data_IF_759522530850
#
_entry.id   IF_759522530850
#
_cell.length_a   1.000
_cell.length_b   1.000
_cell.length_c   1.000
_cell.angle_alpha   90.00
_cell.angle_beta   90.00
_cell.angle_gamma   90.00
#
_symmetry.space_group_name_H-M   'P 1'
#
loop_
_entity.id
_entity.type
_entity.pdbx_description
1 polymer ?
#
# COMPACT_ATOMS: atom_id res chain seq x y z
N UNK A 1 -35.28 -21.63 -16.47
CA UNK A 1 -35.11 -22.88 -15.27
C UNK A 1 -34.20 -21.52 -14.08
N UNK A 2 -34.40 -22.37 -13.05
CA UNK A 2 -34.57 -21.97 -12.05
C UNK A 2 -33.70 -20.67 -11.25
N UNK A 3 -33.94 -19.65 -10.76
CA UNK A 3 -32.59 -19.07 -10.24
C UNK A 3 -32.08 -19.62 -8.73
N UNK A 4 -31.05 -19.87 -8.93
CA UNK A 4 -29.72 -20.43 -8.04
C UNK A 4 -29.72 -19.15 -7.28
N UNK A 5 -30.31 -19.07 -6.21
CA UNK A 5 -29.92 -17.67 -4.99
C UNK A 5 -28.44 -18.06 -4.64
N UNK A 6 -27.51 -17.54 -5.47
CA UNK A 6 -25.96 -18.05 -4.56
C UNK A 6 -26.11 -17.27 -3.68
N UNK A 7 -25.85 -18.34 -2.49
CA UNK A 7 -25.39 -17.79 -1.25
C UNK A 7 -24.40 -16.79 -0.95
N UNK A 8 -24.46 -15.54 -1.01
CA UNK A 8 -23.26 -14.52 -1.26
C UNK A 8 -22.06 -15.50 -0.70
N UNK A 9 -20.96 -15.93 -1.53
CA UNK A 9 -19.86 -16.79 -0.58
C UNK A 9 -19.18 -15.06 0.60
N UNK A 10 -18.75 -16.00 1.25
CA UNK A 10 -18.08 -14.69 2.47
C UNK A 10 -16.82 -14.62 1.92
N UNK A 11 -16.45 -13.15 2.67
CA UNK A 11 -15.30 -13.02 1.67
C UNK A 11 -14.28 -13.81 2.57
N UNK A 12 -12.90 -13.48 2.36
CA UNK A 12 -11.74 -14.10 2.34
C UNK A 12 -11.19 -14.27 3.69
N UNK A 13 -11.98 -13.24 5.01
CA UNK A 13 -10.78 -12.85 6.23
C UNK A 13 -12.53 -12.67 6.84
N UNK A 14 -13.96 -13.14 6.65
CA UNK A 14 -15.03 -12.86 7.06
C UNK A 14 -14.80 -13.73 8.28
N UNK A 15 -15.14 -13.29 9.89
CA UNK A 15 -14.98 -13.94 10.94
C UNK A 15 -14.03 -13.75 11.96
N UNK A 16 -13.12 -12.89 11.01
CA UNK A 16 -12.04 -12.57 11.90
C UNK A 16 -11.76 -11.00 12.30
N UNK A 17 -11.27 -10.54 13.50
CA UNK A 17 -11.24 -9.65 14.36
C UNK A 17 -9.72 -9.10 14.41
N UNK A 18 -9.60 -7.95 14.06
CA UNK A 18 -8.45 -7.10 13.61
C UNK A 18 -8.09 -6.05 14.79
N UNK A 19 -7.78 -6.02 15.51
CA UNK A 19 -7.38 -4.44 16.22
C UNK A 19 -6.00 -3.76 15.96
N UNK A 20 -6.11 -2.49 15.56
CA UNK A 20 -4.91 -1.36 15.00
C UNK A 20 -5.01 -0.69 15.36
N UNK A 21 -3.75 -0.26 16.10
CA UNK A 21 -3.42 0.70 17.00
C UNK A 21 -2.15 1.47 16.00
N UNK A 22 -2.39 0.90 14.75
CA UNK A 22 -1.15 1.89 14.11
C UNK A 22 -1.54 3.63 12.95
N UNK A 23 -0.65 4.22 13.31
CA UNK A 23 -0.90 5.52 13.06
C UNK A 23 -0.18 5.86 11.42
N UNK A 24 -0.61 6.72 10.79
CA UNK A 24 -0.07 7.26 9.21
C UNK A 24 -0.74 6.37 8.24
N UNK A 25 0.23 5.41 7.98
CA UNK A 25 0.05 4.70 6.62
C UNK A 25 0.62 3.65 6.84
N UNK A 26 1.30 2.67 7.33
CA UNK A 26 2.04 1.86 7.42
C UNK A 26 1.26 0.45 7.72
N UNK A 27 0.70 0.62 9.13
CA UNK A 27 -0.03 0.15 10.21
C UNK A 27 -1.79 0.12 9.55
N UNK A 28 -1.92 1.49 9.14
CA UNK A 28 -3.16 1.50 8.48
C UNK A 28 -3.54 0.77 7.48
N UNK A 29 -2.79 0.60 6.25
CA UNK A 29 -2.52 -0.04 5.06
C UNK A 29 -2.87 -0.98 5.27
N UNK A 30 -1.98 -1.97 5.96
CA UNK A 30 -2.14 -3.29 6.62
C UNK A 30 -3.86 -3.71 7.05
N UNK A 31 -4.13 -2.91 8.10
CA UNK A 31 -5.48 -3.52 8.34
C UNK A 31 -6.62 -2.71 7.31
N UNK A 32 -6.33 -1.55 6.41
CA UNK A 32 -7.24 -1.67 5.20
C UNK A 32 -7.27 -2.64 4.22
N UNK A 33 -5.95 -3.50 4.22
CA UNK A 33 -6.27 -4.69 3.16
C UNK A 33 -6.96 -5.75 3.61
N UNK A 34 -6.91 -5.74 5.39
CA UNK A 34 -7.67 -6.92 5.59
C UNK A 34 -9.23 -6.75 5.54
N UNK A 35 -9.36 -5.38 6.01
CA UNK A 35 -10.81 -5.09 6.41
C UNK A 35 -11.74 -5.00 4.64
N UNK A 36 -10.88 -4.21 3.47
CA UNK A 36 -11.30 -4.79 2.35
C UNK A 36 -11.40 -5.83 1.64
N UNK A 37 -10.57 -7.22 2.61
CA UNK A 37 -11.15 -8.83 2.28
C UNK A 37 -11.86 -9.20 3.50
N UNK A 38 -13.21 -8.76 3.99
CA UNK A 38 -13.58 -9.03 4.90
C UNK A 38 -13.62 -8.91 6.51
N UNK A 39 -12.27 -8.63 7.24
CA UNK A 39 -11.83 -8.84 8.37
C UNK A 39 -12.66 -7.10 8.80
N UNK A 40 -13.34 -7.36 10.37
CA UNK A 40 -13.57 -7.04 11.01
C UNK A 40 -12.45 -6.17 11.65
N UNK A 41 -11.97 -4.77 10.98
CA UNK A 41 -11.07 -4.13 11.60
C UNK A 41 -11.31 -2.68 12.43
N UNK A 42 -11.30 -2.51 13.69
CA UNK A 42 -11.64 -1.56 15.27
C UNK A 42 -9.79 -0.92 15.04
N UNK A 43 -10.39 0.73 14.73
CA UNK A 43 -8.97 1.25 14.63
C UNK A 43 -9.00 1.96 16.21
N UNK A 44 -8.39 2.09 16.53
CA UNK A 44 -7.68 2.76 17.69
C UNK A 44 -7.39 3.74 17.50
N UNK A 45 -7.62 5.06 18.43
CA UNK A 45 -7.71 6.27 17.68
C UNK A 45 -6.92 7.31 19.06
N UNK A 46 -6.28 7.99 19.36
CA UNK A 46 -6.51 8.95 20.33
C UNK A 46 -7.35 10.11 20.31
N UNK A 47 -7.73 11.14 20.92
CA UNK A 47 -8.52 12.15 20.57
C UNK A 47 -8.59 13.42 19.71
N UNK A 48 -7.42 13.23 19.44
CA UNK A 48 -7.22 13.93 18.11
C UNK A 48 -7.29 12.77 17.06
N UNK A 49 -7.45 11.83 16.62
CA UNK A 49 -7.59 11.20 15.84
C UNK A 49 -6.10 10.81 15.20
N UNK A 50 -6.03 9.67 14.13
CA UNK A 50 -5.23 9.61 13.13
C UNK A 50 -4.67 11.06 12.42
N UNK A 51 -3.28 11.33 12.17
CA UNK A 51 -2.59 12.34 11.60
C UNK A 51 -3.29 12.47 10.24
N UNK A 52 -3.49 11.00 9.28
CA UNK A 52 -3.41 11.22 8.20
C UNK A 52 -5.18 11.86 7.70
N UNK A 53 -6.07 12.19 9.03
CA UNK A 53 -6.86 12.70 8.84
C UNK A 53 -6.95 14.51 8.82
N UNK A 54 -5.74 14.83 9.38
CA UNK A 54 -5.65 16.31 8.80
C UNK A 54 -4.71 16.21 7.24
N UNK A 55 -4.38 15.32 6.26
CA UNK A 55 -3.10 15.60 5.24
C UNK A 55 -4.23 16.36 4.22
N UNK A 56 -3.13 16.75 3.88
CA UNK A 56 -3.37 17.15 2.16
C UNK A 56 -4.79 17.77 1.80
N UNK A 57 -5.02 17.53 1.04
CA UNK A 57 -6.95 18.13 0.95
C UNK A 57 -7.88 17.27 1.68
N UNK A 58 -8.57 18.58 2.39
CA UNK A 58 -9.31 18.56 3.52
C UNK A 58 -10.46 18.78 2.82
N UNK A 59 -11.87 17.69 2.86
CA UNK A 59 -13.00 18.43 2.84
C UNK A 59 -13.49 19.21 3.85
N UNK A 60 -14.58 19.69 3.14
CA UNK A 60 -14.89 21.03 3.60
C UNK A 60 -16.50 20.81 4.74
N UNK A 61 -16.84 19.97 4.48
CA UNK A 61 -18.21 19.34 5.74
C UNK A 61 -17.87 18.97 6.74
N UNK A 62 -16.97 17.86 6.52
CA UNK A 62 -16.63 16.65 7.69
C UNK A 62 -15.23 17.24 8.31
N UNK A 63 -14.40 18.47 7.68
CA UNK A 63 -12.86 18.93 7.95
C UNK A 63 -12.12 17.70 8.38
N UNK A 64 -11.95 16.87 7.62
CA UNK A 64 -11.78 15.21 7.22
C UNK A 64 -10.86 15.00 5.83
N UNK A 65 -9.29 14.94 5.72
CA UNK A 65 -8.71 14.84 4.82
C UNK A 65 -9.46 13.73 3.77
N UNK A 66 -9.51 13.54 2.44
CA UNK A 66 -10.50 12.40 1.02
C UNK A 66 -8.85 11.27 1.10
N UNK A 67 -7.70 11.37 1.97
CA UNK A 67 -6.93 10.34 2.17
C UNK A 67 -7.57 9.76 3.18
N UNK A 68 -8.04 10.07 4.32
CA UNK A 68 -8.60 9.38 5.22
C UNK A 68 -10.18 8.35 4.94
N UNK A 69 -10.46 9.09 3.81
CA UNK A 69 -11.92 8.28 3.50
C UNK A 69 -11.16 7.17 2.46
N UNK A 70 -10.31 7.19 2.03
CA UNK A 70 -9.64 5.82 1.51
C UNK A 70 -9.39 5.07 2.26
N UNK A 71 -8.12 5.27 2.93
CA UNK A 71 -7.55 4.24 3.42
C UNK A 71 -8.22 3.88 4.82
N UNK A 72 -9.22 5.20 5.57
CA UNK A 72 -9.74 3.89 6.62
C UNK A 72 -11.08 3.55 6.23
N UNK A 73 -11.14 3.29 5.55
CA UNK A 73 -12.17 2.68 4.19
C UNK A 73 -12.52 1.03 5.11
N UNK A 74 -13.63 0.82 4.99
CA UNK A 74 -14.22 -0.70 5.97
C UNK A 74 -13.85 -0.85 7.46
N UNK A 75 -13.33 0.57 8.13
CA UNK A 75 -12.93 0.24 9.92
C UNK A 75 -13.87 1.05 10.33
N UNK A 76 -13.92 0.68 11.98
CA UNK A 76 -14.96 1.02 13.09
C UNK A 76 -13.90 1.99 13.59
N UNK A 77 -13.94 3.16 13.47
CA UNK A 77 -13.06 4.37 14.68
C UNK A 77 -13.83 4.21 16.59
N UNK A 78 -12.63 3.46 16.40
CA UNK A 78 -12.57 3.81 17.97
C UNK A 78 -11.89 4.61 19.17
N UNK A 79 -12.12 5.67 19.25
CA UNK A 79 -11.12 6.54 20.34
C UNK A 79 -11.10 6.36 21.44
N UNK A 80 -10.13 5.91 21.96
CA UNK A 80 -9.40 5.68 23.38
C UNK A 80 -8.20 6.36 23.46
N UNK A 81 -8.17 6.90 25.62
CA UNK A 81 -6.58 7.74 25.33
C UNK A 81 -5.75 6.11 25.95
N UNK A 82 -4.38 5.84 24.91
CA UNK A 82 -3.97 4.83 25.56
C UNK A 82 -2.49 5.40 26.43
N UNK A 83 -2.83 6.72 26.75
CA UNK A 83 -1.79 7.68 27.66
C UNK A 83 -2.16 7.17 29.38
N UNK A 84 -3.95 6.59 29.20
CA UNK A 84 -4.51 6.20 30.43
C UNK A 84 -4.16 4.89 30.53
N UNK A 85 -4.22 4.51 32.26
CA UNK A 85 -4.01 2.69 32.60
C UNK A 85 -5.30 2.14 32.13
N UNK A 86 -6.25 2.62 32.41
CA UNK A 86 -7.63 2.41 31.80
C UNK A 86 -7.96 2.37 30.37
N UNK A 87 -7.81 2.90 29.87
CA UNK A 87 -7.73 2.92 27.94
C UNK A 87 -6.78 2.18 27.55
N UNK A 88 -5.75 1.43 28.02
CA UNK A 88 -5.06 0.48 27.89
C UNK A 88 -5.50 -0.72 27.86
N UNK A 89 -5.76 -0.95 29.17
CA UNK A 89 -6.84 -1.51 30.20
C UNK A 89 -8.10 -2.34 29.30
N UNK A 90 -8.67 -1.20 28.31
CA UNK A 90 -9.53 -1.44 27.35
C UNK A 90 -9.03 -2.13 25.72
N UNK A 91 -7.94 -1.71 25.65
CA UNK A 91 -7.55 -2.49 24.24
C UNK A 91 -6.99 -3.76 24.39
N UNK A 92 -6.31 -3.80 25.82
CA UNK A 92 -5.70 -5.07 26.13
C UNK A 92 -6.81 -6.28 26.00
N UNK A 93 -8.23 -6.01 26.59
CA UNK A 93 -9.77 -6.45 26.99
C UNK A 93 -9.75 -6.90 24.78
N UNK A 94 -9.87 -5.59 24.03
CA UNK A 94 -10.45 -5.61 23.05
C UNK A 94 -9.31 -7.15 22.05
N UNK A 95 -7.97 -6.95 22.27
CA UNK A 95 -7.18 -7.33 22.08
C UNK A 95 -7.03 -9.04 22.19
N UNK A 96 -7.62 -9.33 23.78
CA UNK A 96 -7.87 -10.70 24.29
C UNK A 96 -9.56 -11.35 23.25
N UNK A 97 -10.06 -10.61 22.91
CA UNK A 97 -11.08 -10.85 22.01
C UNK A 97 -10.88 -10.81 20.56
N UNK A 98 -9.71 -11.05 19.69
CA UNK A 98 -9.58 -10.49 18.30
C UNK A 98 -8.36 -11.57 18.45
N UNK A 99 -8.06 -11.86 16.62
CA UNK A 99 -7.73 -12.55 16.14
C UNK A 99 -6.10 -11.92 15.77
N UNK A 100 -5.75 -10.74 15.07
CA UNK A 100 -4.99 -10.08 15.31
C UNK A 100 -4.36 -8.58 15.89
N UNK A 101 -3.87 -8.47 16.19
CA UNK A 101 -3.23 -7.01 16.56
C UNK A 101 -2.68 -6.53 16.00
N UNK A 102 -2.63 -4.93 15.25
CA UNK A 102 -1.22 -4.97 14.30
C UNK A 102 -0.72 -3.25 15.18
N UNK A 103 0.43 -3.31 15.03
CA UNK A 103 0.76 -1.68 15.20
C UNK A 103 1.91 -0.95 15.09
N UNK A 104 2.47 -0.22 14.67
CA UNK A 104 3.70 0.44 14.12
C UNK A 104 4.58 1.70 14.89
N UNK A 105 4.34 1.73 16.05
CA UNK A 105 4.87 2.24 17.34
C UNK A 105 6.53 1.66 17.34
N UNK A 106 7.21 2.83 17.99
CA UNK A 106 8.84 2.55 18.06
C UNK A 106 8.96 1.48 18.68
N UNK A 107 9.79 0.27 19.01
CA UNK A 107 10.51 -0.68 19.19
C UNK A 107 10.57 -0.65 21.06
N UNK A 108 9.53 -1.35 21.69
CA UNK A 108 10.04 -0.87 22.95
C UNK A 108 8.55 -0.06 23.48
N UNK A 109 7.49 0.30 22.91
CA UNK A 109 6.54 1.13 23.60
C UNK A 109 5.50 0.98 23.75
N UNK A 110 5.09 -0.16 23.26
CA UNK A 110 4.10 -1.71 23.48
C UNK A 110 4.40 -2.00 25.14
N UNK A 111 5.48 -2.76 24.83
CA UNK A 111 5.92 -3.70 25.93
C UNK A 111 5.90 -2.20 26.96
N UNK A 112 6.73 -0.99 26.84
CA UNK A 112 6.18 0.08 28.50
C UNK A 112 5.22 0.39 28.47
N UNK A 113 4.02 0.12 27.71
CA UNK A 113 2.47 0.10 28.06
C UNK A 113 1.60 -1.27 28.80
N UNK A 114 2.70 -1.91 28.23
CA UNK A 114 2.32 -3.27 29.38
C UNK A 114 1.10 -4.15 28.03
N UNK A 115 1.16 -4.10 26.82
CA UNK A 115 0.64 -4.17 25.55
C UNK A 115 1.35 -4.86 24.44
N UNK A 116 2.69 -5.01 25.30
CA UNK A 116 3.80 -5.99 24.22
C UNK A 116 3.07 -7.57 23.86
N UNK A 117 3.71 -8.08 23.01
CA UNK A 117 3.25 -9.52 22.78
C UNK A 117 3.32 -10.41 23.91
N UNK A 118 4.51 -10.25 24.76
CA UNK A 118 4.31 -11.69 26.03
C UNK A 118 2.82 -11.37 26.67
N UNK A 119 2.23 -10.35 26.59
CA UNK A 119 1.23 -9.54 27.72
C UNK A 119 0.11 -10.67 27.43
N UNK A 120 -0.25 -11.31 26.34
CA UNK A 120 -0.93 -12.14 25.51
C UNK A 120 -0.58 -13.45 25.43
N UNK A 121 0.43 -14.21 25.89
CA UNK A 121 0.94 -15.30 25.76
C UNK A 121 -0.05 -16.05 26.34
N UNK A 122 -0.58 -15.73 27.62
CA UNK A 122 -1.74 -16.82 28.75
C UNK A 122 -2.96 -16.46 28.27
N UNK A 123 -3.34 -15.45 27.94
CA UNK A 123 -5.06 -14.92 27.12
C UNK A 123 -4.88 -15.30 26.14
N UNK A 124 -4.50 -14.98 25.23
CA UNK A 124 -4.51 -15.19 23.62
C UNK A 124 -2.97 -15.77 23.12
N UNK A 125 -3.09 -17.02 23.49
CA UNK A 125 -2.25 -17.42 22.50
C UNK A 125 -2.47 -17.98 21.23
N UNK A 126 -3.40 -17.49 20.85
CA UNK A 126 -3.56 -17.78 19.05
C UNK A 126 -3.64 -16.31 18.22
N UNK A 127 -2.84 -15.23 18.95
CA UNK A 127 -3.08 -13.92 18.71
C UNK A 127 -1.68 -14.01 17.77
N UNK A 128 -2.39 -13.00 16.70
CA UNK A 128 -0.92 -12.78 15.73
C UNK A 128 -0.96 -11.27 16.19
N UNK A 129 0.21 -10.98 16.25
CA UNK A 129 0.73 -9.39 16.70
C UNK A 129 1.94 -8.95 15.58
N UNK A 130 1.07 -8.42 14.90
CA UNK A 130 1.80 -7.64 13.93
C UNK A 130 2.65 -6.44 14.18
N UNK A 131 3.34 -6.10 13.83
CA UNK A 131 4.71 -4.57 14.15
C UNK A 131 5.24 -4.10 13.15
N UNK A 132 5.16 -2.93 12.95
CA UNK A 132 6.02 -2.34 11.88
C UNK A 132 6.38 -1.18 12.02
N UNK A 133 7.58 -1.40 11.80
CA UNK A 133 8.94 -0.14 12.50
C UNK A 133 9.60 0.07 11.45
N UNK A 134 10.52 1.28 11.30
CA UNK A 134 11.22 1.90 10.24
C UNK A 134 12.40 0.69 10.21
N UNK A 135 13.31 -0.12 11.44
CA UNK A 135 14.63 -0.74 11.21
C UNK A 135 13.90 -2.45 11.87
N UNK A 136 13.08 -2.91 12.48
CA UNK A 136 12.73 -4.05 12.72
C UNK A 136 12.73 -3.95 14.58
N UNK A 137 12.28 -5.03 14.91
CA UNK A 137 12.39 -5.16 16.27
C UNK A 137 13.19 -5.61 16.99
N UNK A 138 14.70 -5.55 16.21
CA UNK A 138 15.73 -6.36 15.99
C UNK A 138 17.27 -5.68 15.68
N UNK A 139 17.92 -5.83 15.97
CA UNK A 139 19.26 -5.04 15.65
C UNK A 139 19.86 -3.67 16.26
N UNK A 140 20.75 -3.49 15.68
CA UNK A 140 21.23 -2.68 16.28
C UNK A 140 20.80 -0.88 16.46
N UNK A 141 19.61 -0.74 15.08
CA UNK A 141 19.25 0.23 14.40
C UNK A 141 17.99 0.24 15.29
N UNK A 142 17.69 -0.92 16.13
CA UNK A 142 15.78 -1.00 16.41
C UNK A 142 14.90 0.28 17.01
N UNK A 143 15.72 1.29 17.65
CA UNK A 143 15.03 2.24 18.19
C UNK A 143 15.42 3.86 17.96
N UNK A 144 15.94 3.81 16.39
CA UNK A 144 16.09 4.96 15.59
C UNK A 144 15.06 5.28 15.05
N UNK A 145 14.33 6.40 15.22
CA UNK A 145 13.43 6.90 14.68
C UNK A 145 12.79 6.58 13.05
N UNK A 146 12.52 5.98 12.24
CA UNK A 146 11.75 5.86 11.02
C UNK A 146 10.72 5.96 10.27
N UNK A 147 10.83 7.41 9.40
CA UNK A 147 9.60 6.97 8.66
C UNK A 147 10.08 6.55 7.25
N UNK A 148 9.14 6.40 6.29
CA UNK A 148 8.99 5.92 5.26
C UNK A 148 10.15 6.54 4.57
N UNK A 149 10.42 7.87 4.20
CA UNK A 149 10.86 8.84 3.67
C UNK A 149 12.65 8.25 3.94
N UNK A 150 13.24 8.21 4.77
CA UNK A 150 14.41 7.91 5.58
C UNK A 150 14.62 6.03 5.62
N UNK A 151 13.61 5.09 5.64
CA UNK A 151 14.06 4.10 5.63
C UNK A 151 13.79 3.60 4.10
N UNK A 152 13.19 4.32 2.90
CA UNK A 152 13.59 4.09 1.58
C UNK A 152 14.97 4.80 1.16
N UNK A 153 15.57 5.83 1.60
CA UNK A 153 16.98 6.10 1.44
C UNK A 153 17.90 5.22 2.07
N UNK A 154 18.14 4.31 3.33
CA UNK A 154 18.70 3.66 4.17
C UNK A 154 18.37 2.43 3.21
N UNK A 155 17.14 1.72 2.79
CA UNK A 155 17.01 0.57 2.02
C UNK A 155 17.94 0.58 0.76
N UNK A 156 18.37 1.61 0.57
CA UNK A 156 19.26 1.81 -0.79
C UNK A 156 18.11 2.39 -2.27
N UNK A 157 16.76 1.68 -1.97
CA UNK A 157 15.92 2.34 -3.20
C UNK A 157 16.00 3.39 -3.46
N UNK A 158 16.38 4.85 -3.09
CA UNK A 158 16.20 5.75 -3.55
C UNK A 158 18.20 6.41 -4.16
N UNK A 159 18.93 5.45 -3.82
CA UNK A 159 20.45 5.72 -4.27
C UNK A 159 20.01 5.77 -5.91
N UNK A 160 18.90 4.83 -6.49
CA UNK A 160 19.30 3.86 -7.84
C UNK A 160 18.12 4.70 -8.29
N UNK A 161 17.25 6.02 -7.65
CA UNK A 161 16.21 6.52 -9.06
C UNK A 161 16.44 7.68 -8.93
N UNK A 162 15.84 8.43 -9.88
CA UNK A 162 16.24 9.70 -10.59
C UNK A 162 17.42 9.40 -11.50
N UNK A 163 17.77 10.94 -11.63
CA UNK A 163 18.47 11.41 -12.68
C UNK A 163 20.38 11.59 -12.44
N UNK A 164 21.28 11.16 -12.85
CA UNK A 164 22.26 11.05 -12.51
C UNK A 164 23.00 12.66 -12.26
N UNK A 165 22.27 13.47 -12.40
CA UNK A 165 22.88 14.82 -12.44
C UNK A 165 22.35 15.62 -11.99
N UNK A 166 21.93 15.39 -11.14
CA UNK A 166 20.84 16.01 -9.73
C UNK A 166 20.39 14.90 -8.60
N UNK A 167 20.33 15.49 -7.63
CA UNK A 167 19.71 14.21 -6.16
C UNK A 167 19.14 13.67 -6.35
N UNK A 168 18.88 12.34 -5.81
CA UNK A 168 18.35 11.00 -5.99
C UNK A 168 16.64 11.57 -5.81
N UNK A 169 15.80 10.96 -6.93
CA UNK A 169 14.22 11.35 -6.81
C UNK A 169 13.65 10.33 -5.79
N UNK A 170 12.31 10.86 -5.45
CA UNK A 170 11.44 10.39 -4.47
C UNK A 170 10.57 10.29 -5.12
N UNK A 171 9.72 8.76 -4.42
CA UNK A 171 8.28 9.00 -5.13
C UNK A 171 7.41 9.89 -4.25
N UNK A 172 6.74 10.80 -5.00
CA UNK A 172 5.63 11.57 -4.60
C UNK A 172 4.43 11.41 -3.92
N UNK A 173 4.63 9.64 -3.39
CA UNK A 173 3.81 8.92 -2.71
C UNK A 173 4.84 8.07 -1.60
N UNK A 174 3.64 7.76 -0.16
CA UNK A 174 4.67 7.03 0.88
C UNK A 174 4.68 5.61 0.31
N UNK A 175 5.69 5.13 -0.56
CA UNK A 175 6.09 4.01 -0.66
C UNK A 175 6.23 3.04 0.25
N UNK A 176 7.18 3.20 0.80
CA UNK A 176 7.40 2.55 2.05
C UNK A 176 6.84 2.63 2.91
N UNK A 177 5.77 3.14 3.23
CA UNK A 177 4.98 2.21 4.06
C UNK A 177 3.75 1.58 3.56
N UNK A 178 3.44 2.11 2.55
CA UNK A 178 2.67 0.71 1.58
C UNK A 178 3.32 -0.58 1.14
N UNK A 179 4.58 -0.32 1.15
CA UNK A 179 5.48 -1.58 0.52
C UNK A 179 5.27 -2.27 2.33
N UNK A 180 5.86 -1.66 3.49
CA UNK A 180 5.56 -2.63 4.91
C UNK A 180 4.55 -2.50 5.09
N UNK A 181 3.19 -1.89 4.83
CA UNK A 181 1.68 -2.11 4.81
C UNK A 181 1.23 -3.41 4.19
N UNK A 182 1.88 -3.96 3.02
CA UNK A 182 1.42 -5.06 2.18
C UNK A 182 2.35 -6.41 2.83
N UNK A 183 3.57 -6.15 3.20
CA UNK A 183 4.32 -6.64 3.71
C UNK A 183 3.64 -7.53 5.43
N UNK A 184 3.15 -7.00 5.56
CA UNK A 184 2.50 -6.92 6.92
C UNK A 184 0.98 -7.46 6.88
N UNK A 185 0.31 -7.24 5.68
CA UNK A 185 -0.96 -7.88 5.79
C UNK A 185 -0.22 -9.35 4.93
N UNK A 186 0.66 -9.40 4.21
CA UNK A 186 0.65 -10.86 3.69
C UNK A 186 1.50 -11.37 4.87
N UNK A 187 2.25 -11.43 5.81
CA UNK A 187 2.69 -11.91 6.94
C UNK A 187 1.37 -12.17 7.74
N UNK A 188 0.71 -11.53 7.92
CA UNK A 188 -0.60 -11.68 8.95
C UNK A 188 -1.44 -13.09 8.45
N UNK A 189 -1.68 -12.86 6.98
CA UNK A 189 -2.28 -13.73 6.32
C UNK A 189 -1.74 -14.72 6.44
N UNK A 190 -0.28 -15.45 5.98
CA UNK A 190 0.76 -16.57 5.75
C UNK A 190 0.41 -17.16 7.68
N UNK A 191 0.64 -16.05 8.56
CA UNK A 191 0.44 -16.14 9.68
C UNK A 191 -0.98 -16.89 10.37
N UNK A 192 -2.16 -16.38 9.61
CA UNK A 192 -3.37 -17.13 9.79
C UNK A 192 -3.47 -18.70 8.92
N UNK A 193 -2.86 -18.89 8.01
CA UNK A 193 -2.58 -20.41 7.22
C UNK A 193 -1.61 -21.47 8.02
N UNK A 194 -0.74 -20.68 8.62
CA UNK A 194 -0.17 -21.22 9.75
C UNK A 194 -0.84 -21.89 10.82
N UNK A 195 -1.58 -20.73 11.09
CA UNK A 195 -2.01 -21.07 12.63
C UNK A 195 -2.93 -22.13 12.17
N UNK A 196 -4.26 -22.28 11.47
CA UNK A 196 -5.16 -23.02 10.73
C UNK A 196 -4.35 -24.33 10.44
N UNK A 197 -3.15 -24.43 10.04
CA UNK A 197 -2.54 -25.95 9.82
C UNK A 197 -1.97 -26.30 10.79
N UNK A 198 -1.42 -25.59 12.15
CA UNK A 198 -1.34 -26.41 13.42
C UNK A 198 -2.30 -26.96 14.38
N UNK A 199 -1.46 -27.86 14.96
CA UNK A 199 -2.31 -28.51 15.82
C UNK A 199 -2.77 -27.71 17.46
N UNK A 200 -1.54 -27.01 17.19
CA UNK A 200 -1.29 -25.66 18.57
C UNK A 200 -2.09 -24.78 18.09
N UNK A 201 -2.19 -24.47 17.26
CA UNK A 201 -3.06 -23.10 16.75
C UNK A 201 -2.47 -21.97 16.91
N UNK A 202 -1.02 -21.82 17.31
CA UNK A 202 -0.59 -20.66 17.76
C UNK A 202 0.13 -19.57 17.39
N UNK A 203 -0.73 -18.32 17.61
CA UNK A 203 0.09 -17.70 17.42
C UNK A 203 1.39 -17.31 16.79
N UNK A 204 1.71 -16.05 16.38
CA UNK A 204 3.00 -15.78 16.38
C UNK A 204 3.14 -14.01 15.92
N UNK A 205 4.47 -13.41 16.34
CA UNK A 205 4.67 -11.95 15.83
C UNK A 205 5.04 -12.11 14.28
N UNK A 206 4.49 -10.85 13.62
CA UNK A 206 5.09 -10.97 12.36
C UNK A 206 5.78 -9.57 12.38
N UNK A 207 7.16 -9.33 12.58
CA UNK A 207 7.68 -8.07 12.77
C UNK A 207 8.41 -7.68 10.88
N UNK A 208 7.72 -6.21 10.44
CA UNK A 208 7.92 -5.58 9.74
C UNK A 208 9.02 -4.65 9.14
N UNK A 209 10.02 -4.51 9.30
CA UNK A 209 10.48 -3.53 8.71
C UNK A 209 10.91 -2.87 7.35
N UNK A 210 10.35 -1.18 7.59
CA UNK A 210 9.75 -0.36 6.48
C UNK A 210 11.15 -0.41 5.78
N UNK A 211 12.57 -0.29 6.03
CA UNK A 211 13.65 -0.43 5.31
C UNK A 211 13.91 -1.58 4.48
N UNK A 212 13.59 -3.29 5.36
CA UNK A 212 13.44 -4.40 4.46
C UNK A 212 13.02 -4.69 3.80
N UNK A 213 11.47 -4.25 3.73
CA UNK A 213 10.38 -3.82 2.48
C UNK A 213 11.10 -3.01 1.34
N UNK A 214 11.93 -2.06 1.66
CA UNK A 214 12.72 -1.47 0.01
C UNK A 214 13.66 -2.44 -0.31
N UNK A 215 14.37 -2.88 0.58
CA UNK A 215 15.51 -3.62 0.46
C UNK A 215 15.08 -4.96 -0.59
N UNK A 216 13.85 -5.30 -0.18
CA UNK A 216 13.32 -6.43 -1.00
C UNK A 216 13.07 -6.62 -2.46
N UNK A 217 12.60 -5.34 -2.66
CA UNK A 217 12.43 -4.17 -4.77
C UNK A 217 13.82 -4.62 -4.78
N UNK A 218 14.79 -4.73 -3.90
CA UNK A 218 16.38 -4.29 -5.33
C UNK A 218 16.94 -6.16 -5.25
N UNK A 219 15.67 -6.79 -5.79
CA UNK A 219 15.76 -8.43 -5.65
C UNK A 219 16.96 -8.86 -6.79
N UNK A 220 16.95 -7.25 -7.86
CA UNK A 220 18.44 -7.56 -9.42
C UNK A 220 19.52 -6.92 -8.14
N UNK A 221 19.64 -5.92 -7.71
CA UNK A 221 20.79 -4.96 -7.58
C UNK A 221 21.87 -6.38 -6.40
N UNK A 222 20.79 -6.81 -5.48
CA UNK A 222 22.20 -7.53 -4.31
C UNK A 222 22.67 -8.48 -5.27
N UNK A 223 22.19 -9.04 -5.80
CA UNK A 223 23.69 -10.26 -6.52
C UNK A 223 24.38 -9.63 -7.60
N UNK A 224 23.71 -8.52 -8.18
CA UNK A 224 25.11 -7.99 -8.96
C UNK A 224 26.02 -7.63 -8.85
N UNK A 225 25.98 -6.81 -7.48
CA UNK A 225 26.61 -6.68 -6.13
C UNK A 225 27.91 -7.44 -5.70
N UNK A 226 26.90 -8.45 -5.03
CA UNK A 226 27.64 -9.38 -4.92
C UNK A 226 28.29 -10.48 -5.45
N UNK A 227 27.72 -10.72 -6.09
CA UNK A 227 29.06 -11.35 -7.84
C UNK A 227 29.65 -11.14 -8.21
N UNK A 228 29.53 -9.44 -8.52
CA UNK A 228 30.10 -8.52 -9.77
C UNK A 228 30.58 -7.08 -9.28
N UNK A 229 30.54 -7.19 -7.59
CA UNK A 229 31.25 -5.21 -7.20
C UNK A 229 29.88 -4.35 -7.80
N UNK A 230 29.43 -4.78 -8.82
CA UNK A 230 28.27 -3.91 -9.46
C UNK A 230 28.04 -2.91 -8.70
N UNK A 231 27.85 -1.83 -8.33
CA UNK A 231 26.98 -0.20 -7.72
C UNK A 231 26.08 0.22 -9.49
N UNK A 232 24.84 0.19 -9.06
CA UNK A 232 23.69 0.49 -9.97
C UNK A 232 23.57 1.83 -9.42
N UNK A 233 23.75 2.70 -10.24
CA UNK A 233 23.04 4.06 -10.10
C UNK A 233 22.18 4.65 -10.63
N UNK A 234 21.37 6.01 -10.67
CA UNK A 234 20.45 6.56 -11.09
C UNK A 234 20.63 6.35 -12.19
N UNK A 235 19.54 6.19 -13.44
CA UNK A 235 19.12 5.82 -14.67
C UNK A 235 18.63 6.55 -15.51
N UNK A 236 17.60 7.54 -14.37
CA UNK A 236 16.50 8.58 -15.61
C UNK A 236 15.57 7.54 -15.85
N UNK A 237 15.29 7.47 -16.83
CA UNK A 237 13.76 7.12 -17.13
C UNK A 237 13.77 5.60 -17.72
N UNK A 238 14.82 5.01 -17.80
CA UNK A 238 15.42 3.98 -18.45
C UNK A 238 15.78 2.52 -17.16
N UNK A 239 16.07 1.53 -17.52
CA UNK A 239 16.68 0.44 -16.95
C UNK A 239 17.90 0.18 -17.16
N UNK A 240 18.97 0.51 -16.59
CA UNK A 240 20.41 0.05 -16.62
C UNK A 240 20.91 -1.32 -17.65
N UNK A 241 21.03 -1.24 -18.23
CA UNK A 241 21.65 -2.73 -19.30
C UNK A 241 20.56 -2.99 -20.14
N UNK A 242 19.26 -2.53 -20.01
CA UNK A 242 18.14 -3.23 -20.32
C UNK A 242 17.61 -2.50 -22.08
N UNK A 243 17.92 -2.10 -23.44
CA UNK A 243 17.68 -1.67 -24.60
C UNK A 243 17.08 -2.17 -25.53
N UNK A 244 15.81 -1.01 -26.04
CA UNK A 244 15.31 -0.08 -25.48
C UNK A 244 14.13 -0.24 -24.36
N UNK A 245 14.41 0.73 -23.30
CA UNK A 245 13.06 0.63 -22.17
C UNK A 245 13.10 1.70 -21.68
N UNK A 246 12.95 2.48 -22.15
CA UNK A 246 12.52 4.29 -22.05
C UNK A 246 11.09 5.11 -22.08
N UNK A 247 11.60 6.68 -21.40
CA UNK A 247 10.50 7.39 -22.01
C UNK A 247 10.72 8.42 -23.23
N UNK A 248 10.38 8.60 -23.83
CA UNK A 248 10.41 9.70 -24.90
C UNK A 248 8.85 10.99 -25.48
N UNK A 249 9.46 11.70 -25.74
CA UNK A 249 8.56 13.08 -25.76
C UNK A 249 8.36 12.84 -27.51
N UNK A 250 6.34 13.12 -27.35
CA UNK A 250 5.56 12.79 -28.90
C UNK A 250 5.54 14.60 -29.15
N UNK A 251 5.18 14.50 -30.41
CA UNK A 251 5.15 16.10 -31.32
C UNK A 251 3.94 16.69 -30.51
N UNK A 252 2.75 16.14 -29.66
CA UNK A 252 2.04 16.97 -28.50
C UNK A 252 1.97 17.39 -27.14
N UNK A 253 3.33 17.49 -27.30
CA UNK A 253 4.17 17.51 -25.90
C UNK A 253 3.84 16.54 -24.34
N UNK A 254 3.70 15.17 -25.07
CA UNK A 254 3.45 14.44 -24.24
C UNK A 254 3.91 13.50 -23.69
N UNK A 255 4.47 12.54 -23.26
CA UNK A 255 5.32 11.26 -23.35
C UNK A 255 4.90 10.28 -23.27
N UNK A 256 5.84 9.07 -24.16
CA UNK A 256 5.19 7.51 -24.43
C UNK A 256 6.62 6.87 -23.74
N UNK A 257 6.13 6.00 -23.23
CA UNK A 257 6.71 4.64 -22.46
C UNK A 257 6.89 3.59 -23.40
N UNK A 258 7.80 3.15 -23.65
CA UNK A 258 8.58 2.29 -25.24
C UNK A 258 9.00 0.66 -24.36
N UNK A 259 8.92 -0.54 -24.73
CA UNK A 259 9.76 -1.35 -24.22
C UNK A 259 9.90 -2.36 -25.39
N UNK A 260 10.88 -2.43 -25.83
CA UNK A 260 11.03 -3.43 -27.04
C UNK A 260 12.57 -3.77 -26.76
N UNK A 261 12.91 -3.80 -25.54
CA UNK A 261 13.96 -4.66 -25.29
C UNK A 261 14.54 -6.21 -25.19
N UNK A 262 13.77 -7.01 -25.93
CA UNK A 262 14.16 -7.98 -26.30
C UNK A 262 14.13 -8.33 -27.91
N UNK A 263 14.96 -9.10 -28.08
CA UNK A 263 15.75 -9.11 -29.73
C UNK A 263 14.55 -8.81 -30.27
N UNK A 264 13.90 -9.81 -30.48
CA UNK A 264 12.39 -10.01 -32.22
C UNK A 264 11.36 -8.40 -31.78
N UNK A 265 11.49 -8.29 -30.72
CA UNK A 265 10.47 -6.68 -30.44
C UNK A 265 11.96 -5.75 -31.00
N UNK A 266 12.58 -5.38 -30.82
CA UNK A 266 13.67 -4.49 -30.93
C UNK A 266 13.78 -4.16 -32.73
N UNK A 267 13.97 -5.92 -33.60
CA UNK A 267 14.13 -5.56 -34.72
C UNK A 267 12.93 -5.21 -35.52
N UNK A 268 11.85 -5.64 -34.81
CA UNK A 268 9.91 -5.12 -35.12
C UNK A 268 10.06 -3.54 -35.07
N UNK A 269 10.67 -2.89 -34.13
CA UNK A 269 10.94 -1.69 -33.65
C UNK A 269 11.59 -0.38 -34.72
N UNK A 270 12.58 -1.29 -34.94
CA UNK A 270 13.64 -0.16 -36.42
C UNK A 270 13.00 -0.59 -37.31
N UNK A 271 12.58 -2.07 -37.85
CA UNK A 271 11.97 -1.56 -39.63
C UNK A 271 10.42 -0.63 -39.19
N UNK A 272 9.83 -0.48 -37.89
CA UNK A 272 8.77 0.40 -37.94
C UNK A 272 9.06 1.78 -37.74
N UNK A 273 10.02 2.53 -36.77
CA UNK A 273 10.67 3.45 -37.06
C UNK A 273 11.43 3.87 -38.25
N UNK A 274 11.89 3.14 -39.36
CA UNK A 274 12.01 3.14 -40.41
C UNK A 274 13.47 3.71 -40.74
N UNK A 275 14.49 2.53 -39.14
CA UNK A 275 15.88 2.69 -38.74
C UNK A 275 16.39 1.33 -38.84
N UNK A 276 15.99 0.39 -40.57
CA UNK A 276 16.66 -0.61 -40.01
C UNK A 276 18.43 -0.80 -39.99
N UNK A 277 18.95 0.32 -40.42
CA UNK A 277 20.51 -0.05 -40.60
C UNK A 277 21.05 -0.26 -38.61
N UNK A 278 20.27 0.18 -37.56
CA UNK A 278 20.54 -0.40 -36.34
C UNK A 278 20.14 -1.55 -35.92
N UNK A 279 19.75 -2.16 -36.52
CA UNK A 279 19.24 -3.82 -36.48
C UNK A 279 20.86 -4.27 -36.74
N UNK A 280 21.45 -4.03 -36.69
CA UNK A 280 23.39 -4.79 -36.38
C UNK A 280 23.67 -5.17 -35.23
N UNK A 281 22.53 -4.63 -34.48
CA UNK A 281 22.78 -4.74 -33.00
C UNK A 281 21.76 -5.35 -32.14
N UNK A 282 21.63 -7.13 -32.56
CA UNK A 282 21.01 -7.71 -32.43
C UNK A 282 20.21 -8.14 -31.23
N UNK A 283 21.75 -8.08 -30.26
CA UNK A 283 21.46 -8.38 -29.07
C UNK A 283 21.12 -7.70 -28.27
N UNK A 284 20.75 -7.94 -26.78
CA UNK A 284 20.98 -6.72 -25.67
C UNK A 284 22.18 -6.05 -25.43
N UNK A 285 23.24 -7.16 -25.12
CA UNK A 285 24.88 -6.64 -25.32
C UNK A 285 25.16 -6.11 -25.71
N UNK A 286 24.85 -6.02 -27.70
CA UNK A 286 25.40 -5.20 -28.47
C UNK A 286 24.67 -3.53 -28.14
N UNK A 287 23.16 -3.88 -27.69
CA UNK A 287 22.58 -2.50 -28.37
C UNK A 287 22.79 -1.86 -26.78
N UNK A 288 23.25 -2.37 -25.77
CA UNK A 288 23.44 -1.42 -24.61
C UNK A 288 24.66 -0.36 -24.97
N UNK A 289 25.65 -0.89 -26.04
CA UNK A 289 26.84 0.07 -25.85
C UNK A 289 26.31 1.14 -26.78
N UNK A 290 25.42 0.70 -27.64
CA UNK A 290 24.83 2.04 -28.83
C UNK A 290 23.39 2.17 -28.13
N UNK A 291 23.12 2.39 -26.97
CA UNK A 291 22.10 3.12 -25.86
C UNK A 291 21.35 4.39 -26.47
N UNK A 292 22.72 5.63 -26.86
CA UNK A 292 22.03 6.34 -26.73
C UNK A 292 21.71 6.84 -28.66
N UNK A 293 22.25 6.17 -29.37
CA UNK A 293 22.29 5.83 -30.86
C UNK A 293 20.31 5.33 -31.26
N UNK A 294 20.14 4.64 -30.32
CA UNK A 294 18.98 3.72 -30.50
C UNK A 294 17.83 4.74 -29.78
N UNK A 295 18.30 4.94 -28.33
CA UNK A 295 16.92 6.02 -28.08
C UNK A 295 16.97 7.07 -28.77
N UNK A 296 18.09 7.93 -29.42
CA UNK A 296 18.10 9.14 -29.96
C UNK A 296 17.02 8.94 -31.50
N UNK A 297 17.29 7.58 -31.92
CA UNK A 297 16.21 6.98 -33.14
C UNK A 297 15.17 6.71 -32.70
N UNK A 298 14.80 6.26 -31.76
CA UNK A 298 13.39 6.12 -31.33
C UNK A 298 12.72 7.72 -31.16
N UNK A 299 13.47 8.27 -30.37
CA UNK A 299 12.94 9.95 -29.55
C UNK A 299 12.68 10.16 -31.01
N UNK A 300 13.23 10.73 -32.04
CA UNK A 300 13.28 11.52 -33.28
C UNK A 300 12.01 10.86 -33.98
N UNK A 301 11.72 9.71 -34.09
CA UNK A 301 10.16 9.10 -34.25
C UNK A 301 9.02 9.23 -33.82
N UNK A 302 9.38 9.39 -32.33
CA UNK A 302 8.00 9.62 -31.49
C UNK A 302 7.58 11.11 -31.54
N UNK A 303 8.75 11.93 -31.58
CA UNK A 303 8.68 13.21 -31.56
C UNK A 303 7.92 13.95 -33.08
N UNK A 304 8.00 13.34 -33.63
CA UNK A 304 7.09 13.26 -34.61
C UNK A 304 5.60 13.67 -35.09
N UNK A 305 5.32 12.62 -34.56
CA UNK A 305 4.04 11.85 -34.10
C UNK A 305 3.57 12.32 -32.73
N UNK A 306 2.24 12.38 -33.25
CA UNK A 306 1.07 12.62 -31.54
C UNK A 306 1.17 11.42 -30.91
N UNK A 307 0.90 11.29 -29.42
CA UNK A 307 0.75 9.97 -28.81
C UNK A 307 -0.21 9.12 -29.53
N UNK A 308 -1.33 9.51 -29.27
CA UNK A 308 -2.27 8.48 -29.95
C UNK A 308 -2.04 7.56 -31.30
N UNK A 309 -1.26 8.70 -32.27
CA UNK A 309 -0.66 7.82 -33.65
C UNK A 309 0.36 6.34 -33.36
N UNK A 310 1.01 6.89 -32.17
CA UNK A 310 2.25 6.16 -31.79
C UNK A 310 1.66 4.76 -31.16
N UNK A 311 0.59 5.19 -30.00
CA UNK A 311 0.12 4.17 -29.55
C UNK A 311 -0.44 3.06 -30.38
N UNK A 312 -1.43 3.45 -31.76
CA UNK A 312 -1.88 2.88 -32.42
C UNK A 312 -1.21 1.78 -33.48
N UNK A 313 0.30 2.79 -33.69
CA UNK A 313 1.03 1.97 -34.27
C UNK A 313 2.07 0.80 -34.02
N UNK A 314 2.13 0.90 -32.82
CA UNK A 314 3.08 0.03 -31.84
C UNK A 314 2.20 -0.88 -31.38
N UNK A 315 1.10 -0.74 -30.87
CA UNK A 315 -0.34 -2.04 -30.73
C UNK A 315 -0.49 -2.76 -31.76
N UNK A 316 -0.42 -2.18 -33.30
CA UNK A 316 -0.55 -2.99 -34.03
C UNK A 316 0.51 -3.65 -34.60
N UNK A 317 1.90 -3.44 -34.25
CA UNK A 317 2.88 -4.18 -34.53
C UNK A 317 2.99 -5.20 -33.17
N UNK A 318 2.59 -4.94 -31.71
CA UNK A 318 2.74 -5.68 -30.52
C UNK A 318 3.74 -5.56 -30.36
N UNK A 319 4.30 -4.04 -29.88
CA UNK A 319 5.13 -3.81 -29.31
C UNK A 319 4.48 -3.33 -27.90
N UNK A 320 5.33 -3.52 -27.16
CA UNK A 320 5.16 -3.08 -25.77
C UNK A 320 5.05 -1.27 -25.44
N UNK A 321 3.66 -0.69 -25.20
CA UNK A 321 3.72 1.03 -25.40
C UNK A 321 2.61 1.62 -24.07
N UNK A 322 2.84 2.65 -23.81
CA UNK A 322 2.48 2.72 -22.86
C UNK A 322 2.03 4.19 -22.62
N UNK A 323 0.83 5.31 -22.64
CA UNK A 323 1.01 6.56 -21.80
C UNK A 323 1.34 6.99 -20.51
N UNK A 324 1.68 7.80 -20.38
CA UNK A 324 2.39 8.71 -18.92
C UNK A 324 0.83 9.23 -18.72
N UNK A 325 -0.32 8.52 -17.87
CA UNK A 325 -1.56 8.81 -17.66
C UNK A 325 -1.35 9.82 -16.09
N UNK A 326 -2.12 11.32 -16.50
CA UNK A 326 -2.46 11.85 -15.11
C UNK A 326 -3.70 10.91 -14.61
N UNK A 327 -4.50 11.75 -13.43
CA UNK A 327 -5.52 11.17 -12.99
C UNK A 327 -7.01 11.02 -13.10
N UNK A 328 -6.94 11.92 -14.22
CA UNK A 328 -7.79 12.75 -15.49
C UNK A 328 -7.83 11.83 -16.38
N UNK A 329 -6.96 11.42 -17.10
CA UNK A 329 -7.11 10.64 -18.08
C UNK A 329 -7.03 9.18 -17.40
N UNK A 330 -6.15 8.37 -16.56
CA UNK A 330 -6.95 6.91 -15.70
C UNK A 330 -8.66 7.26 -15.69
N UNK A 331 -9.06 8.08 -15.52
CA UNK A 331 -10.62 8.28 -14.79
C UNK A 331 -11.39 7.58 -16.35
N UNK A 332 -10.80 8.90 -17.27
CA UNK A 332 -11.79 8.80 -18.11
C UNK A 332 -11.31 7.22 -19.12
N UNK A 333 -10.10 6.47 -18.92
CA UNK A 333 -9.46 5.24 -19.44
C UNK A 333 -10.75 3.87 -19.64
N UNK A 334 -11.42 3.78 -20.51
CA UNK A 334 -12.28 2.59 -20.59
C UNK A 334 -11.24 1.01 -19.89
N UNK A 335 -9.95 0.98 -20.27
CA UNK A 335 -9.65 0.05 -19.13
C UNK A 335 -9.37 -0.18 -17.52
N UNK A 336 -9.45 1.31 -17.11
CA UNK A 336 -9.83 1.34 -16.04
C UNK A 336 -11.30 1.27 -15.33
N UNK A 337 -11.84 1.61 -16.48
CA UNK A 337 -13.49 1.60 -16.22
C UNK A 337 -14.02 0.10 -15.82
N UNK A 338 -13.36 -0.67 -17.32
CA UNK A 338 -13.55 -2.14 -17.23
C UNK A 338 -13.28 -2.79 -16.62
N UNK A 339 -12.20 -2.34 -15.72
CA UNK A 339 -11.39 -3.34 -14.65
C UNK A 339 -11.87 -2.27 -13.01
N UNK A 340 -13.16 -1.93 -12.92
CA UNK A 340 -13.49 -1.26 -11.81
C UNK A 340 -12.29 -0.25 -10.98
N UNK A 341 -11.22 0.32 -11.61
CA UNK A 341 -10.38 1.02 -10.57
C UNK A 341 -11.07 1.99 -10.08
N UNK A 342 -11.93 2.99 -10.22
CA UNK A 342 -12.45 3.91 -9.30
C UNK A 342 -13.53 3.13 -8.52
N UNK A 343 -13.45 2.77 -7.51
CA UNK A 343 -14.85 2.60 -6.43
C UNK A 343 -15.47 4.04 -6.06
N UNK A 344 -16.95 4.30 -6.35
CA UNK A 344 -17.55 4.97 -5.53
C UNK A 344 -17.91 4.71 -4.36
N UNK A 345 -18.03 6.03 -3.60
CA UNK A 345 -18.50 5.71 -2.26
C UNK A 345 -19.01 6.90 -1.39
N UNK A 346 -20.07 6.47 -0.48
CA UNK A 346 -20.90 8.15 -0.20
C UNK A 346 -20.15 8.14 1.65
N UNK A 347 -20.18 9.32 1.04
CA UNK A 347 -19.58 10.22 2.57
C UNK A 347 -20.89 10.56 3.21
N UNK A 348 -21.05 10.28 4.15
CA UNK A 348 -22.71 11.03 5.16
C UNK A 348 -22.05 12.77 5.27
N UNK A 349 -23.37 13.08 4.94
CA UNK A 349 -23.28 14.46 5.00
C UNK A 349 -23.29 15.11 3.55
N UNK A 350 -22.88 14.18 2.53
CA UNK A 350 -22.37 14.64 1.10
C UNK A 350 -23.55 14.61 -0.14
N UNK A 351 -23.69 15.82 -0.78
CA UNK A 351 -24.27 15.44 -2.12
C UNK A 351 -24.17 14.14 -2.93
N UNK A 352 -22.33 14.81 -3.07
CA UNK A 352 -21.74 13.73 -4.08
C UNK A 352 -20.96 12.96 -4.09
N UNK A 353 -20.75 11.17 -4.64
CA UNK A 353 -19.97 10.63 -4.12
C UNK A 353 -18.29 10.88 -4.04
N UNK A 354 -17.87 10.03 -3.27
CA UNK A 354 -16.55 10.42 -3.50
C UNK A 354 -15.89 8.95 -4.35
N UNK A 355 -14.77 9.37 -5.30
CA UNK A 355 -14.02 8.30 -6.30
C UNK A 355 -12.82 8.11 -5.18
N UNK A 356 -12.65 6.60 -4.80
CA UNK A 356 -11.27 5.86 -4.05
C UNK A 356 -10.54 5.13 -5.39
N UNK A 357 -9.80 4.69 -5.26
CA UNK A 357 -9.03 3.73 -5.83
C UNK A 357 -9.68 1.93 -5.15
N UNK A 358 -9.82 1.39 -6.04
CA UNK A 358 -10.14 -0.44 -5.92
C UNK A 358 -8.49 -0.95 -5.45
N UNK A 359 -8.76 -1.93 -4.37
CA UNK A 359 -7.55 -2.32 -3.83
C UNK A 359 -7.09 -4.01 -4.50
N UNK A 360 -6.02 -4.43 -5.09
CA UNK A 360 -6.02 -5.45 -5.78
C UNK A 360 -5.45 -6.57 -4.32
N UNK A 361 -5.55 -7.83 -4.56
CA UNK A 361 -5.68 -8.37 -6.00
C UNK A 361 -7.22 -8.61 -6.53
N UNK A 362 -7.71 -8.91 -7.01
CA UNK A 362 -9.26 -9.37 -8.13
C UNK A 362 -9.24 -10.59 -7.58
N UNK A 363 -9.44 -11.14 -6.63
CA UNK A 363 -10.11 -12.50 -6.37
C UNK A 363 -11.62 -13.20 -7.29
N UNK A 364 -11.34 -13.63 -8.25
CA UNK A 364 -12.38 -14.64 -9.07
C UNK A 364 -13.91 -14.91 -8.33
N UNK A 365 -13.21 -15.70 -7.15
CA UNK A 365 -14.67 -16.03 -6.02
C UNK A 365 -14.94 -15.57 -4.78
N UNK A 366 -14.27 -14.29 -4.14
CA UNK A 366 -14.46 -14.00 -3.11
C UNK A 366 -13.63 -12.37 -2.86
N UNK A 367 -13.59 -11.41 -4.33
CA UNK A 367 -13.66 -10.49 -4.56
C UNK A 367 -13.37 -9.53 -3.26
N UNK A 368 -12.43 -8.58 -3.09
CA UNK A 368 -12.41 -7.77 -2.17
C UNK A 368 -13.99 -6.41 -2.64
N UNK A 369 -14.06 -5.55 -1.49
CA UNK A 369 -15.14 -4.12 -1.77
C UNK A 369 -15.22 -3.20 -0.87
N UNK A 370 -15.17 -2.64 -0.77
CA UNK A 370 -15.85 -1.05 0.07
C UNK A 370 -17.00 -1.30 0.68
N UNK A 371 -17.42 -1.14 1.76
CA UNK A 371 -18.83 -1.12 2.10
C UNK A 371 -18.63 0.13 3.08
N UNK A 372 -18.00 1.09 2.93
CA UNK A 372 -18.24 2.45 4.02
C UNK A 372 -16.65 3.06 3.87
N UNK A 373 -16.82 4.24 3.26
CA UNK A 373 -15.33 4.75 3.29
C UNK A 373 -14.96 5.37 4.98
N UNK A 374 -13.42 5.93 5.00
CA UNK A 374 -13.19 6.20 6.86
C UNK A 374 -14.33 6.75 7.67
N UNK A 375 -14.74 6.38 8.69
CA UNK A 375 -15.87 7.09 9.12
C UNK A 375 -15.07 8.17 10.09
N UNK A 376 -16.68 8.89 11.12
CA UNK A 376 -15.81 10.30 11.75
C UNK A 376 -15.20 9.12 12.86
N UNK A 377 -14.51 10.23 13.63
CA UNK A 377 -13.72 10.04 14.48
C UNK A 377 -14.38 9.29 15.34
N UNK A 378 -14.32 8.30 16.47
CA UNK A 378 -14.75 7.51 17.38
C UNK A 378 -16.49 7.40 17.04
N UNK A 379 -16.55 6.75 15.83
CA UNK A 379 -18.06 6.95 15.53
C UNK A 379 -18.46 5.38 16.13
N UNK A 380 -17.52 4.61 16.30
CA UNK A 380 -18.03 3.04 16.61
C UNK A 380 -17.41 2.90 17.83
N UNK A 381 -16.95 3.89 19.03
CA UNK A 381 -16.83 3.50 20.01
C UNK A 381 -17.78 2.88 20.87
N UNK A 382 -18.81 3.44 21.15
CA UNK A 382 -20.04 3.14 21.83
C UNK A 382 -20.27 1.80 21.75
N UNK A 383 -20.63 1.89 20.68
CA UNK A 383 -20.95 -0.37 19.74
C UNK A 383 -19.63 -1.35 20.06
N UNK A 384 -18.37 -0.49 20.09
CA UNK A 384 -17.19 -1.54 20.51
C UNK A 384 -16.95 -1.80 21.92
N UNK A 385 -17.40 -0.81 22.94
CA UNK A 385 -17.52 -1.45 24.32
C UNK A 385 -18.85 -1.89 24.43
N UNK A 386 -19.82 -1.34 24.13
CA UNK A 386 -21.15 -2.81 24.30
C UNK A 386 -21.37 -4.14 24.08
N UNK A 387 -20.94 -3.88 22.28
CA UNK A 387 -20.91 -5.01 21.75
C UNK A 387 -19.87 -6.29 21.57
N UNK A 388 -18.80 -5.45 21.39
CA UNK A 388 -17.60 -6.29 21.62
C UNK A 388 -17.30 -6.62 23.27
N UNK A 389 -16.98 -5.80 24.10
CA UNK A 389 -16.74 -5.54 25.41
C UNK A 389 -17.76 -6.27 25.93
N UNK A 390 -19.06 -5.82 25.79
CA UNK A 390 -19.79 -6.64 26.62
C UNK A 390 -20.23 -5.47 28.17
N UNK A 391 -19.57 -3.99 27.90
CA UNK A 391 -19.55 -3.62 28.98
C UNK A 391 -21.32 -2.43 29.42
N UNK A 392 -21.53 -2.43 30.41
CA UNK A 392 -22.90 -2.02 30.76
C UNK A 392 -22.68 -0.55 30.59
N UNK A 393 -23.92 0.23 29.90
CA UNK A 393 -24.17 1.19 29.74
C UNK A 393 -23.88 2.75 30.82
N UNK A 394 -23.70 2.22 32.53
CA UNK A 394 -23.32 3.04 33.19
C UNK A 394 -22.16 3.15 33.23
N UNK A 395 -20.98 1.50 33.02
CA UNK A 395 -19.51 1.94 32.81
C UNK A 395 -19.07 2.71 31.69
N UNK A 396 -19.68 2.21 30.76
CA UNK A 396 -19.66 3.28 29.43
C UNK A 396 -19.28 4.86 29.53
N UNK A 397 -20.78 5.37 30.16
CA UNK A 397 -20.89 6.70 30.70
C UNK A 397 -20.04 6.69 31.46
N UNK A 398 -19.26 6.11 32.60
CA UNK A 398 -18.47 6.60 33.46
C UNK A 398 -17.22 6.83 32.39
N UNK A 399 -16.52 6.00 31.34
CA UNK A 399 -15.50 6.36 30.90
C UNK A 399 -15.65 7.19 29.76
N UNK A 400 -16.47 7.45 29.69
CA UNK A 400 -17.10 9.37 28.77
C UNK A 400 -16.50 10.41 29.57
N UNK A 401 -17.18 10.34 31.05
CA UNK A 401 -17.35 11.13 31.61
C UNK A 401 -15.64 11.50 32.16
N UNK A 402 -15.13 10.37 32.15
CA UNK A 402 -13.66 10.61 32.92
C UNK A 402 -13.08 10.92 31.55
N UNK A 403 -13.33 10.74 30.56
CA UNK A 403 -12.53 11.51 29.48
C UNK A 403 -11.31 9.91 29.14
N UNK A 404 -11.37 8.67 29.36
CA UNK A 404 -10.79 7.35 28.88
C UNK A 404 -11.01 7.36 27.41
N UNK A 405 -12.24 7.51 27.47
CA UNK A 405 -12.61 7.05 25.47
C UNK A 405 -13.36 8.32 25.31
N UNK A 406 -13.71 8.50 23.52
CA UNK A 406 -14.45 9.66 22.73
C UNK A 406 -15.38 8.83 22.07
N UNK A 407 -16.76 9.67 22.01
CA UNK A 407 -17.84 9.56 20.88
C UNK A 407 -17.25 11.23 19.58
N UNK A 408 -18.02 10.13 18.41
CA UNK A 408 -18.21 11.22 17.65
C UNK A 408 -18.72 12.57 17.89
N UNK A 409 -18.12 13.43 17.86
CA UNK A 409 -18.47 14.84 17.45
C UNK A 409 -20.05 15.25 17.43
N UNK A 410 -21.28 15.27 17.68
CA UNK A 410 -22.48 15.62 17.41
C UNK A 410 -22.77 16.99 16.32
#
# INVERSE_FOLDING_TARGET
>A
MPSSSSVARKLPLDGLRVIECGHLIAGPFAGMILAYFGAEVIKIEPRTGDQCRDMRLIDAENHTSLWWYSIGRNKHSVCVDLNTPDGRGIVKQLVNKSDVFIENFRPGKMEAWHLGPQEFEATNPELIYARVSGYGQTGPYKAKPGFASVCEAFGGFRYVNGFPDRPSARPNLSLGDTMAGLHAALGITMALVGKERSSSRQGQVVDVAIYESMFNVLEAIVPEHSYNGAVRECSGSTITGIVPSNTYPTSDKKHVVIGANMDGLYMKLMDLIGTPELKVHKTNVERVQFQADIDDAIGRWTASLPLADILVQLDNARIPVGPINSITEMAADPHYAARNMFESVTIPGHAKPLQIPAVSPKLSGTPGRTQWPGKPLGADTKWCLESVLGMAPAEIEKLLRDEIVFEARS
#
